data_IF_698428744016
#
_entry.id   IF_698428744016
#
_cell.length_a   1.000
_cell.length_b   1.000
_cell.length_c   1.000
_cell.angle_alpha   90.00
_cell.angle_beta   90.00
_cell.angle_gamma   90.00
#
_symmetry.space_group_name_H-M   'P 1'
#
loop_
_entity.id
_entity.type
_entity.pdbx_description
1 polymer ?
#
# COMPACT_ATOMS: atom_id res chain seq x y z
N UNK A 1 -12.35 4.53 12.83
CA UNK A 1 -10.87 4.67 12.38
C UNK A 1 -10.50 2.92 11.99
N UNK A 2 -10.19 1.85 12.91
CA UNK A 2 -9.73 0.95 11.60
C UNK A 2 -10.36 0.42 10.79
N UNK A 3 -11.83 0.63 10.66
CA UNK A 3 -12.61 -0.46 10.01
C UNK A 3 -13.28 0.41 8.67
N UNK A 4 -12.96 1.86 8.73
CA UNK A 4 -13.19 2.89 7.74
C UNK A 4 -11.75 2.88 7.43
N UNK A 5 -10.09 2.55 7.72
CA UNK A 5 -9.38 2.75 6.79
C UNK A 5 -9.70 1.18 5.48
N UNK A 6 -10.01 0.06 6.67
CA UNK A 6 -10.46 -0.96 5.73
C UNK A 6 -11.06 -1.17 4.40
N UNK A 7 -12.31 -0.52 4.39
CA UNK A 7 -13.61 0.33 3.77
C UNK A 7 -12.57 0.84 3.02
N UNK A 8 -11.83 1.68 3.08
CA UNK A 8 -11.33 2.59 2.02
C UNK A 8 -10.47 2.22 0.90
N UNK A 9 -9.62 0.83 2.05
CA UNK A 9 -8.78 0.01 1.09
C UNK A 9 -9.71 -0.87 0.15
N UNK A 10 -10.36 -1.52 0.49
CA UNK A 10 -11.24 -2.69 -0.32
C UNK A 10 -11.82 -1.86 -1.81
N UNK A 11 -12.50 -0.24 -1.36
CA UNK A 11 -12.49 0.65 -2.61
C UNK A 11 -11.38 0.58 -3.39
N UNK A 12 -10.45 1.08 -2.50
CA UNK A 12 -8.90 1.67 -3.61
C UNK A 12 -8.57 0.07 -4.18
N UNK A 13 -9.04 -0.91 -3.69
CA UNK A 13 -8.91 -2.44 -4.02
C UNK A 13 -9.24 -2.79 -5.78
N UNK A 14 -10.93 -2.64 -5.25
CA UNK A 14 -11.66 -2.94 -6.33
C UNK A 14 -12.00 -1.55 -7.25
N UNK A 15 -11.34 -0.58 -7.43
CA UNK A 15 -10.80 0.22 -8.51
C UNK A 15 -9.41 -0.31 -8.81
N UNK A 16 -8.71 -1.18 -8.66
CA UNK A 16 -7.42 -2.22 -9.34
C UNK A 16 -6.23 -1.19 -8.84
N UNK A 17 -6.16 -0.37 -7.51
CA UNK A 17 -4.88 0.81 -7.38
C UNK A 17 -4.34 -0.17 -6.07
N UNK A 18 -3.23 0.10 -6.00
CA UNK A 18 -2.74 -0.05 -4.83
C UNK A 18 -1.97 1.15 -4.45
N UNK A 19 -1.85 1.31 -2.87
CA UNK A 19 -1.23 2.43 -2.52
C UNK A 19 -0.22 2.73 -2.31
N UNK A 20 0.59 1.85 -1.46
CA UNK A 20 1.96 1.61 -1.59
C UNK A 20 2.43 2.60 -0.71
N UNK A 21 1.81 2.84 0.39
CA UNK A 21 2.47 3.29 1.19
C UNK A 21 1.09 3.96 2.77
N UNK A 22 0.82 2.73 2.57
CA UNK A 22 -0.26 3.17 4.45
C UNK A 22 0.44 3.23 5.14
N UNK A 23 0.16 4.32 5.81
CA UNK A 23 0.62 4.42 7.40
C UNK A 23 -0.23 5.82 7.91
N UNK A 24 -0.25 5.59 9.89
CA UNK A 24 -0.70 6.87 10.05
C UNK A 24 -0.86 8.02 9.65
N UNK A 25 0.23 8.91 9.13
CA UNK A 25 0.25 9.94 8.50
C UNK A 25 -0.71 10.24 7.20
N UNK A 26 -1.56 9.06 6.34
CA UNK A 26 -1.73 9.36 5.37
C UNK A 26 -3.17 8.61 5.80
N UNK A 27 -3.68 8.89 6.78
CA UNK A 27 -5.06 8.48 7.17
C UNK A 27 -5.41 10.03 8.08
N UNK A 28 -6.11 10.54 7.28
CA UNK A 28 -6.78 11.77 7.55
C UNK A 28 -8.34 11.48 8.51
N UNK A 29 -8.69 12.19 9.45
CA UNK A 29 -9.89 12.30 10.17
C UNK A 29 -10.47 13.52 9.29
N UNK A 30 -11.95 13.47 8.64
CA UNK A 30 -12.46 14.83 8.22
C UNK A 30 -13.40 15.31 9.26
N UNK A 31 -14.24 16.07 9.36
CA UNK A 31 -14.96 16.83 10.33
C UNK A 31 -16.07 16.20 10.81
N UNK A 32 -16.72 15.23 10.11
CA UNK A 32 -17.84 14.22 11.05
C UNK A 32 -16.63 13.01 11.90
N UNK A 33 -15.44 13.24 11.89
CA UNK A 33 -14.23 12.45 12.43
C UNK A 33 -14.49 10.69 12.14
N UNK A 34 -14.05 10.67 10.23
CA UNK A 34 -14.26 9.44 9.81
C UNK A 34 -13.45 9.41 9.12
N UNK A 35 -12.39 8.24 9.55
CA UNK A 35 -10.72 8.05 9.03
C UNK A 35 -11.21 8.16 7.38
N UNK A 36 -10.12 8.68 6.14
CA UNK A 36 -10.05 8.46 5.17
C UNK A 36 -8.61 8.34 4.54
N UNK A 37 -8.07 7.64 3.77
CA UNK A 37 -6.89 7.28 2.54
C UNK A 37 -6.69 8.47 2.24
N UNK A 38 -5.07 9.13 2.43
CA UNK A 38 -4.81 10.08 1.58
C UNK A 38 -3.76 9.83 1.17
N UNK A 39 -2.71 10.51 0.17
CA UNK A 39 -1.42 10.69 -0.28
C UNK A 39 -1.16 9.61 -1.39
N UNK A 40 -2.19 9.45 -2.46
CA UNK A 40 -2.11 8.33 -3.69
C UNK A 40 -0.54 8.41 -4.19
N UNK A 41 0.27 9.82 -3.87
CA UNK A 41 1.48 9.78 -5.22
C UNK A 41 2.32 8.45 -5.14
N UNK A 42 2.70 7.47 -4.99
CA UNK A 42 3.20 6.70 -5.00
C UNK A 42 2.25 5.18 -5.29
N UNK A 43 1.31 5.60 -5.23
CA UNK A 43 0.04 4.86 -5.63
C UNK A 43 0.01 4.33 -7.30
N UNK A 44 -0.36 2.84 -7.47
CA UNK A 44 0.07 2.25 -9.14
C UNK A 44 -1.22 1.66 -9.09
N UNK A 45 -1.68 1.63 -10.35
CA UNK A 45 -2.83 0.50 -11.39
C UNK A 45 -2.48 -0.40 -11.75
N UNK A 46 -2.96 -1.67 -11.04
CA UNK A 46 -3.04 -3.21 -12.07
C UNK A 46 -4.04 -2.46 -13.21
N UNK A 47 -3.45 -3.73 -14.45
CA UNK A 47 -4.17 -3.58 -15.89
C UNK A 47 -5.34 -5.02 -15.37
N UNK A 48 -5.94 -5.09 -16.18
CA UNK A 48 -7.13 -5.53 -16.05
C UNK A 48 -6.78 -7.12 -15.80
N UNK A 49 -5.52 -7.65 -16.12
CA UNK A 49 -5.32 -9.16 -16.22
C UNK A 49 -4.01 -9.17 -15.03
N UNK A 50 -3.80 -7.65 -14.54
CA UNK A 50 -2.54 -8.10 -13.86
C UNK A 50 -3.04 -8.12 -11.73
N UNK A 51 -2.32 -8.96 -11.36
CA UNK A 51 -2.07 -9.26 -10.34
C UNK A 51 -1.00 -8.38 -9.40
N UNK A 52 -0.19 -7.75 -10.04
CA UNK A 52 1.19 -7.40 -9.40
C UNK A 52 1.59 -6.33 -10.14
N UNK A 53 2.20 -5.57 -9.84
CA UNK A 53 2.77 -4.06 -10.82
C UNK A 53 4.07 -3.73 -10.26
N UNK A 54 5.17 -4.12 -11.66
CA UNK A 54 6.41 -4.08 -11.27
C UNK A 54 7.19 -2.50 -11.29
N UNK A 55 7.62 -1.79 -10.62
CA UNK A 55 7.91 -0.35 -10.03
C UNK A 55 9.40 -0.24 -9.30
N UNK A 56 9.64 0.87 -9.33
CA UNK A 56 11.00 0.93 -8.48
C UNK A 56 10.02 0.42 -6.93
N UNK A 57 11.24 0.03 -6.10
CA UNK A 57 11.07 0.33 -4.60
C UNK A 57 10.48 1.91 -4.00
N UNK A 58 9.54 2.24 -3.89
CA UNK A 58 8.56 3.22 -2.98
C UNK A 58 7.49 2.98 -1.50
N UNK A 59 7.58 3.54 -0.73
CA UNK A 59 6.84 3.30 0.57
C UNK A 59 7.42 3.59 1.62
N UNK A 60 7.09 3.98 3.00
CA UNK A 60 7.87 4.00 4.47
C UNK A 60 8.53 3.12 4.86
N UNK A 61 9.76 3.11 5.17
CA UNK A 61 10.11 1.39 5.35
C UNK A 61 9.74 0.60 6.62
N UNK A 62 9.53 1.47 7.62
CA UNK A 62 8.76 0.69 8.82
C UNK A 62 6.94 0.16 8.47
N UNK A 63 6.61 0.89 7.44
CA UNK A 63 5.18 0.37 7.12
C UNK A 63 5.20 -0.41 5.92
N UNK A 64 6.48 -0.87 5.08
CA UNK A 64 6.66 -1.72 4.03
C UNK A 64 6.42 -3.12 4.76
N UNK A 65 5.79 -4.12 3.26
CA UNK A 65 5.64 -5.43 3.68
C UNK A 65 6.85 -6.24 3.53
N UNK A 66 7.49 -7.10 4.36
CA UNK A 66 8.47 -7.69 4.34
C UNK A 66 8.68 -8.13 3.04
N UNK A 67 8.24 -8.88 2.15
CA UNK A 67 8.77 -9.35 0.95
C UNK A 67 9.21 -8.37 0.03
N UNK A 68 8.23 -6.57 0.04
CA UNK A 68 9.40 -5.21 -0.55
C UNK A 68 10.27 -5.28 0.17
N UNK A 69 10.97 -5.44 1.26
CA UNK A 69 12.14 -5.38 1.75
C UNK A 69 12.93 -6.09 1.48
N UNK A 70 13.04 -7.43 1.57
CA UNK A 70 13.31 -8.49 0.99
C UNK A 70 13.60 -8.81 -0.74
N UNK A 71 13.13 -8.34 -1.50
CA UNK A 71 12.79 -8.37 -2.87
C UNK A 71 14.17 -7.03 -2.99
N UNK A 72 14.20 -5.87 -2.21
CA UNK A 72 15.09 -4.75 -2.53
C UNK A 72 16.45 -5.08 -2.23
N UNK A 73 16.69 -5.89 -1.39
CA UNK A 73 18.60 -6.24 -0.99
C UNK A 73 18.66 -7.51 -1.81
N UNK A 74 17.66 -8.97 -2.63
CA UNK A 74 17.83 -9.34 -3.39
C UNK A 74 18.73 -8.86 -4.99
N UNK A 75 17.54 -7.81 -5.53
CA UNK A 75 17.53 -7.53 -6.63
C UNK A 75 18.05 -5.96 -7.05
N UNK A 76 18.79 -5.87 -7.73
CA UNK A 76 18.67 -4.55 -8.08
C UNK A 76 17.98 -4.24 -9.32
N UNK A 77 16.69 -4.45 -9.01
CA UNK A 77 15.36 -4.31 -9.86
C UNK A 77 14.62 -4.33 -9.67
N UNK A 78 13.31 -3.68 -10.31
CA UNK A 78 11.98 -3.48 -9.80
C UNK A 78 11.36 -4.57 -8.97
N UNK A 79 10.60 -4.05 -7.62
CA UNK A 79 10.19 -4.30 -7.02
C UNK A 79 8.59 -4.71 -7.57
N UNK A 80 8.12 -6.01 -7.07
CA UNK A 80 6.13 -6.47 -7.67
C UNK A 80 5.54 -6.20 -6.39
N UNK A 81 4.75 -5.37 -6.60
CA UNK A 81 3.70 -4.59 -5.62
C UNK A 81 2.31 -5.37 -6.03
N UNK A 82 1.50 -5.49 -5.24
CA UNK A 82 0.20 -6.47 -5.07
C UNK A 82 -0.85 -5.42 -4.06
N UNK A 83 -1.97 -6.24 -3.91
CA UNK A 83 -3.00 -5.40 -3.33
C UNK A 83 -2.52 -5.93 -1.77
N UNK A 84 -2.22 -7.60 -1.53
CA UNK A 84 -1.42 -7.71 -0.18
C UNK A 84 -0.66 -6.82 0.55
N UNK A 85 0.18 -6.49 -0.28
CA UNK A 85 1.54 -5.71 0.52
C UNK A 85 0.86 -4.16 0.78
N UNK A 86 -0.39 -3.43 0.60
CA UNK A 86 -0.78 -2.76 1.66
C UNK A 86 -1.16 -2.79 3.07
N UNK A 87 -1.77 -4.05 3.32
CA UNK A 87 -1.94 -4.45 3.99
C UNK A 87 -0.76 -5.23 5.49
N UNK A 88 0.29 -5.78 4.90
CA UNK A 88 1.40 -6.51 5.53
C UNK A 88 2.40 -5.70 5.90
N UNK A 89 2.38 -5.38 7.12
CA UNK A 89 3.59 -4.59 7.68
C UNK A 89 5.12 -5.87 8.32
N UNK A 90 6.22 -5.75 7.84
CA UNK A 90 7.38 -6.15 8.83
C UNK A 90 6.93 -6.34 10.17
N UNK A 91 6.74 -7.88 10.36
CA UNK A 91 6.84 -8.02 11.44
C UNK A 91 8.41 -8.34 12.01
N UNK A 92 8.70 -7.34 13.12
CA UNK A 92 10.07 -7.56 14.13
C UNK A 92 9.96 -8.95 14.88
N UNK A 93 10.34 -10.06 14.60
CA UNK A 93 10.25 -10.96 14.95
C UNK A 93 11.61 -11.76 14.38
#
# INVERSE_FOLDING_TARGET
>A
MAQEVLLGLQVLHGAQVIHRDIKPQNVLIDVSGQARLADFGLSRRLEMDQTTVSTDRAGTQCWEAAEILQAHETTNQHVKYKRNTDIQVRSDQ
#
